data_IF_741008724445
#
_entry.id   IF_741008724445
#
_cell.length_a   1.000
_cell.length_b   1.000
_cell.length_c   1.000
_cell.angle_alpha   90.00
_cell.angle_beta   90.00
_cell.angle_gamma   90.00
#
_symmetry.space_group_name_H-M   'P 1'
#
loop_
_entity.id
_entity.type
_entity.pdbx_description
1 polymer ?
#
# COMPACT_ATOMS: atom_id res chain seq x y z
N UNK A 1 6.32 -1.78 -22.25
CA UNK A 1 6.58 -2.44 -21.05
C UNK A 1 4.79 -2.14 -20.35
N UNK A 2 4.78 -3.53 -19.67
CA UNK A 2 3.77 -4.31 -19.01
C UNK A 2 3.71 -2.91 -17.76
N UNK A 3 2.50 -1.92 -17.67
CA UNK A 3 2.14 -1.16 -16.59
C UNK A 3 2.24 -1.76 -15.01
N UNK A 4 2.82 -0.94 -14.62
CA UNK A 4 2.91 -1.06 -13.16
C UNK A 4 2.19 -0.81 -12.32
N UNK A 5 1.21 -1.45 -11.46
CA UNK A 5 0.31 -1.12 -10.60
C UNK A 5 0.72 -0.86 -9.31
N UNK A 6 1.34 0.17 -8.67
CA UNK A 6 1.86 0.56 -7.49
C UNK A 6 0.59 0.29 -6.33
N UNK A 7 0.89 -0.19 -5.12
CA UNK A 7 0.15 -0.72 -3.91
C UNK A 7 0.51 -0.69 -2.71
N UNK A 8 0.35 0.39 -1.92
CA UNK A 8 0.30 0.35 -0.25
C UNK A 8 0.02 -0.69 0.17
N UNK A 9 0.52 -1.62 1.18
CA UNK A 9 -0.49 -2.54 1.95
C UNK A 9 -0.32 -2.09 3.27
N UNK A 10 -1.51 -1.63 3.44
CA UNK A 10 -1.97 -0.90 5.17
C UNK A 10 -2.98 -1.53 5.95
N UNK A 11 -3.52 -2.45 5.80
CA UNK A 11 -4.26 -3.15 6.71
C UNK A 11 -3.49 -4.21 7.76
N UNK A 12 -2.41 -4.23 7.99
CA UNK A 12 -2.16 -4.92 9.67
C UNK A 12 -2.31 -4.15 10.70
N UNK A 13 -2.84 -5.30 11.20
CA UNK A 13 -2.71 -4.74 13.13
C UNK A 13 -1.59 -5.26 13.58
N UNK A 14 -1.19 -3.67 13.99
CA UNK A 14 0.04 -3.87 14.84
C UNK A 14 -0.14 -4.18 16.32
N UNK A 15 0.06 -6.07 16.46
CA UNK A 15 -0.23 -6.37 18.16
C UNK A 15 0.99 -5.97 19.02
N UNK A 16 1.75 -5.72 18.58
CA UNK A 16 2.93 -4.78 19.19
C UNK A 16 3.19 -3.68 19.62
N UNK A 17 2.19 -2.84 19.31
CA UNK A 17 2.51 -1.50 19.52
C UNK A 17 0.65 -0.58 19.87
N UNK A 18 -0.40 -1.02 20.30
CA UNK A 18 -1.13 -0.76 20.23
C UNK A 18 -1.94 0.34 19.53
N UNK A 19 -1.27 0.87 18.60
CA UNK A 19 -1.49 2.39 17.78
C UNK A 19 -1.56 1.84 16.10
N UNK A 20 -1.91 2.18 15.21
CA UNK A 20 -1.96 2.00 14.17
C UNK A 20 -0.76 2.93 13.52
N UNK A 21 -0.20 1.72 12.85
CA UNK A 21 1.14 2.54 12.17
C UNK A 21 1.25 3.38 11.05
N UNK A 22 0.51 2.87 10.02
CA UNK A 22 -0.24 3.90 9.21
C UNK A 22 0.03 4.99 9.18
N UNK A 23 -0.95 5.68 10.61
CA UNK A 23 -1.51 6.99 11.02
C UNK A 23 0.11 7.59 11.85
N UNK A 24 1.10 6.93 11.97
CA UNK A 24 2.56 7.62 12.49
C UNK A 24 2.72 9.33 11.30
N UNK A 25 3.47 10.12 11.91
CA UNK A 25 3.54 10.90 11.46
C UNK A 25 5.12 11.20 11.12
N UNK A 26 5.77 11.72 9.64
CA UNK A 26 6.51 11.31 9.52
C UNK A 26 7.53 13.03 9.18
N UNK A 27 8.43 13.33 9.38
CA UNK A 27 9.16 14.40 9.00
C UNK A 27 8.36 15.34 8.45
N UNK A 28 7.71 16.58 9.27
CA UNK A 28 6.72 17.45 8.96
C UNK A 28 5.24 17.32 8.89
N UNK A 29 5.04 16.34 9.82
CA UNK A 29 3.65 16.40 10.49
C UNK A 29 2.63 15.55 8.93
N UNK A 30 3.29 14.96 8.01
CA UNK A 30 2.85 14.14 7.56
C UNK A 30 2.53 12.60 7.50
N UNK A 31 1.18 12.07 7.67
CA UNK A 31 1.09 10.50 7.85
C UNK A 31 1.74 9.81 6.73
N UNK A 32 2.15 8.90 7.68
CA UNK A 32 3.20 7.81 7.38
C UNK A 32 2.59 7.35 5.86
N UNK A 33 1.11 7.05 5.78
CA UNK A 33 0.44 6.17 4.57
C UNK A 33 0.47 7.59 3.11
N UNK A 34 0.50 8.72 3.44
CA UNK A 34 0.77 9.72 2.56
C UNK A 34 1.34 9.72 1.88
N UNK A 35 2.88 9.94 2.48
CA UNK A 35 4.30 9.95 2.59
C UNK A 35 4.83 8.69 1.50
N UNK A 36 4.13 7.66 1.64
CA UNK A 36 4.56 6.38 0.84
C UNK A 36 3.97 5.98 -0.40
N UNK A 37 2.53 6.88 -0.36
CA UNK A 37 1.50 7.03 -1.67
C UNK A 37 2.61 8.22 -2.42
N UNK A 38 2.59 8.95 -1.81
CA UNK A 38 3.62 9.80 -2.93
C UNK A 38 5.00 8.99 -3.70
N UNK A 39 5.06 8.41 -2.76
CA UNK A 39 7.20 7.71 -3.33
C UNK A 39 6.23 6.62 -4.00
N UNK A 40 5.20 6.24 -4.20
CA UNK A 40 4.64 4.85 -5.06
C UNK A 40 4.27 5.76 -6.30
N UNK A 41 3.21 6.98 -6.17
CA UNK A 41 3.34 7.51 -7.32
C UNK A 41 4.36 8.13 -8.35
N UNK A 42 5.18 9.06 -7.39
CA UNK A 42 6.59 9.38 -8.41
C UNK A 42 7.20 7.95 -8.96
N UNK A 43 7.80 6.60 -8.17
CA UNK A 43 8.27 5.60 -8.77
C UNK A 43 7.71 4.80 -9.48
N UNK A 44 6.08 4.98 -10.10
CA UNK A 44 5.19 4.69 -11.03
C UNK A 44 4.54 5.75 -12.00
N UNK A 45 5.39 6.70 -12.40
CA UNK A 45 4.48 8.03 -13.45
C UNK A 45 3.85 7.24 -14.46
N UNK A 46 3.95 6.04 -15.08
CA UNK A 46 2.93 5.12 -16.21
C UNK A 46 1.57 5.27 -15.63
N UNK A 47 1.60 4.93 -14.24
CA UNK A 47 0.11 4.36 -13.68
C UNK A 47 -0.39 5.60 -13.05
N UNK A 48 -1.66 5.84 -13.91
CA UNK A 48 -2.53 7.16 -13.46
C UNK A 48 -3.17 6.76 -11.55
N UNK A 49 -3.06 5.80 -11.57
CA UNK A 49 -3.54 5.40 -9.83
C UNK A 49 -2.87 4.79 -9.30
N UNK A 50 -3.24 5.33 -7.98
CA UNK A 50 -1.83 4.08 -6.68
C UNK A 50 -3.10 3.08 -6.02
N UNK A 51 -2.72 2.20 -5.61
CA UNK A 51 -3.68 1.49 -5.22
C UNK A 51 -3.31 1.32 -3.34
N UNK A 52 -4.40 1.11 -2.68
CA UNK A 52 -4.30 1.42 -0.92
C UNK A 52 -4.91 0.07 -0.51
N UNK A 53 -4.28 -0.91 -0.05
CA UNK A 53 -5.09 -2.35 0.87
C UNK A 53 -5.27 -1.25 1.91
N UNK A 54 -7.03 -1.59 2.52
CA UNK A 54 -6.63 -1.65 3.89
C UNK A 54 -7.81 -3.03 4.13
N UNK A 55 -7.39 -3.10 5.81
CA UNK A 55 -8.17 -4.27 6.03
C UNK A 55 -9.97 -4.21 5.95
N UNK A 56 -10.48 -2.85 6.22
CA UNK A 56 -12.07 -3.03 6.18
C UNK A 56 -12.25 -1.24 6.10
N UNK A 57 -14.18 -1.03 6.28
CA UNK A 57 -13.78 0.37 5.44
C UNK A 57 -14.08 0.84 6.99
N UNK A 58 -14.07 0.50 7.84
CA UNK A 58 -13.66 1.25 9.24
C UNK A 58 -12.27 1.79 9.16
N UNK A 59 -11.22 1.10 8.64
CA UNK A 59 -10.11 1.61 8.18
C UNK A 59 -9.93 3.18 7.52
N UNK A 60 -10.77 2.98 6.30
CA UNK A 60 -11.00 4.25 5.61
C UNK A 60 -11.32 5.08 6.17
N UNK A 61 -12.16 5.56 7.03
CA UNK A 61 -12.48 6.77 8.20
C UNK A 61 -11.92 7.20 8.80
N UNK A 62 -10.48 6.85 9.42
CA UNK A 62 -9.32 6.80 9.80
C UNK A 62 -8.41 8.06 8.79
N UNK A 63 -8.51 7.61 7.42
CA UNK A 63 -7.69 8.32 6.21
C UNK A 63 -8.48 9.68 6.02
N UNK A 64 -9.93 9.66 5.61
CA UNK A 64 -10.64 10.23 5.36
C UNK A 64 -10.31 11.46 5.98
N UNK A 65 -10.08 11.37 7.09
CA UNK A 65 -10.06 12.99 7.68
C UNK A 65 -9.03 13.53 7.63
N UNK A 66 -7.52 12.73 6.56
CA UNK A 66 -6.71 13.75 6.63
C UNK A 66 -6.75 14.98 5.68
N UNK A 67 -6.16 15.87 6.25
CA UNK A 67 -6.17 16.97 4.98
C UNK A 67 -5.22 16.75 3.57
N UNK A 68 -5.04 16.12 3.47
CA UNK A 68 -4.41 15.43 2.22
C UNK A 68 -5.86 14.71 1.62
N UNK A 69 -6.34 14.62 1.87
CA UNK A 69 -7.40 13.33 1.21
C UNK A 69 -8.75 13.78 1.46
N UNK A 70 -9.01 14.05 0.20
CA UNK A 70 -10.62 14.23 -0.24
C UNK A 70 -11.25 12.78 -0.84
N UNK A 71 -11.99 12.27 -0.44
CA UNK A 71 -12.93 11.09 -0.06
C UNK A 71 -13.68 11.10 -1.47
N UNK A 72 -13.78 10.13 -2.33
CA UNK A 72 -15.01 10.60 -3.50
C UNK A 72 -15.55 9.27 -4.14
N UNK A 73 -17.52 9.00 -4.66
CA UNK A 73 -17.35 7.96 -4.75
C UNK A 73 -16.28 6.73 -4.82
N UNK A 74 -16.78 5.20 -4.97
CA UNK A 74 -16.54 4.11 -5.40
C UNK A 74 -15.09 3.61 -4.78
N UNK A 75 -14.92 3.92 -3.36
CA UNK A 75 -13.35 3.64 -2.94
C UNK A 75 -12.51 4.06 -3.39
N UNK A 76 -12.91 5.14 -3.89
CA UNK A 76 -11.76 6.09 -4.47
C UNK A 76 -11.43 7.62 -3.73
N UNK A 77 -10.11 7.78 -3.64
CA UNK A 77 -9.73 8.97 -2.80
C UNK A 77 -8.67 10.05 -3.91
N UNK A 78 -8.45 11.67 -3.38
CA UNK A 78 -7.68 11.79 -4.26
C UNK A 78 -6.53 12.63 -3.02
N UNK A 79 -5.56 12.17 -3.21
CA UNK A 79 -4.67 12.99 -2.45
C UNK A 79 -3.89 14.45 -3.03
N UNK A 80 -3.97 15.15 -2.43
CA UNK A 80 -3.03 16.70 -2.66
C UNK A 80 -1.93 16.65 -1.57
N UNK A 81 -0.51 16.94 -2.05
CA UNK A 81 -0.05 17.31 -1.47
C UNK A 81 0.72 18.51 -2.12
N UNK A 82 0.52 19.73 -1.83
CA UNK A 82 1.39 21.11 -2.43
C UNK A 82 1.05 21.26 -3.85
N UNK A 83 1.34 20.49 -4.84
CA UNK A 83 1.81 20.39 -6.00
C UNK A 83 1.12 18.97 -6.73
N UNK A 84 1.38 18.06 -5.69
CA UNK A 84 1.28 16.87 -5.93
C UNK A 84 -0.25 16.02 -6.09
N UNK A 85 -1.02 16.22 -7.08
CA UNK A 85 -2.75 15.56 -6.70
C UNK A 85 -2.87 14.29 -7.74
N UNK A 86 -3.24 12.93 -7.03
CA UNK A 86 -3.27 11.86 -7.81
C UNK A 86 -4.41 10.92 -7.55
N UNK A 87 -5.18 10.43 -7.84
CA UNK A 87 -6.24 9.65 -7.99
C UNK A 87 -5.70 8.21 -6.80
N UNK A 88 -6.52 7.34 -5.75
CA UNK A 88 -6.08 6.60 -5.00
C UNK A 88 -7.48 5.31 -5.41
N UNK A 89 -7.22 3.98 -5.49
CA UNK A 89 -8.10 3.12 -5.46
C UNK A 89 -7.67 2.35 -4.39
N UNK A 90 -8.69 2.66 -2.99
CA UNK A 90 -9.07 1.32 -2.09
C UNK A 90 -9.16 0.24 -2.22
N UNK A 91 -8.64 -0.21 -2.04
CA UNK A 91 -8.97 -2.06 -1.94
C UNK A 91 -9.17 -2.49 -0.34
N UNK A 92 -10.15 -3.25 -0.30
CA UNK A 92 -10.59 -4.24 0.67
C UNK A 92 -9.85 -5.33 0.91
N UNK A 93 -9.24 -5.91 1.88
CA UNK A 93 -8.82 -7.10 2.13
C UNK A 93 -10.51 -7.75 1.81
N UNK A 94 -10.64 -9.15 1.64
CA UNK A 94 -11.34 -9.84 1.12
C UNK A 94 -12.40 -10.08 2.56
N UNK A 95 -13.76 -11.17 2.07
CA UNK A 95 -13.87 -11.26 3.48
C UNK A 95 -12.97 -12.39 3.34
N UNK A 96 -12.25 -12.80 4.83
CA UNK A 96 -11.00 -14.37 5.16
C UNK A 96 -12.22 -15.33 5.06
N UNK A 97 -11.50 -16.35 4.18
CA UNK A 97 -12.19 -17.45 4.24
C UNK A 97 -12.16 -17.42 5.85
N UNK A 98 -13.29 -18.08 6.23
CA UNK A 98 -13.52 -18.40 7.63
C UNK A 98 -13.09 -19.65 8.25
N UNK A 99 -11.79 -19.64 8.89
CA UNK A 99 -11.24 -20.78 9.10
C UNK A 99 -11.52 -20.94 10.57
N UNK A 100 -12.26 -21.83 10.77
CA UNK A 100 -12.62 -21.68 11.93
C UNK A 100 -11.61 -21.69 13.69
N UNK A 101 -10.40 -21.16 12.89
CA UNK A 101 -9.17 -21.26 13.95
C UNK A 101 -8.94 -19.65 13.91
N UNK A 102 -9.95 -18.94 14.44
CA UNK A 102 -10.10 -16.86 14.36
C UNK A 102 -8.85 -16.23 15.38
N UNK A 103 -7.99 -16.81 14.71
CA UNK A 103 -6.85 -15.75 14.98
C UNK A 103 -5.56 -15.53 14.45
N UNK A 104 -5.91 -15.22 13.10
CA UNK A 104 -4.56 -15.13 12.17
C UNK A 104 -5.71 -14.98 10.54
N UNK A 105 -5.87 -13.60 10.51
CA UNK A 105 -6.18 -13.55 9.02
C UNK A 105 -5.36 -13.56 8.16
N UNK A 106 -5.24 -13.79 6.80
CA UNK A 106 -4.20 -14.37 5.77
C UNK A 106 -2.84 -13.37 6.14
N UNK A 107 -2.64 -12.07 7.00
CA UNK A 107 -1.72 -11.37 7.14
C UNK A 107 -1.28 -10.46 5.86
N UNK A 108 -0.09 -9.75 6.00
CA UNK A 108 -0.23 -8.81 4.45
C UNK A 108 -0.72 -10.04 3.06
N UNK A 109 -0.90 -11.16 2.93
CA UNK A 109 -1.29 -11.54 1.67
C UNK A 109 -2.53 -10.94 1.54
N UNK A 110 -3.26 -11.20 2.94
CA UNK A 110 -4.78 -10.86 2.06
C UNK A 110 -4.80 -9.90 1.53
N UNK A 111 -4.07 -8.55 1.35
CA UNK A 111 -4.27 -7.22 0.94
C UNK A 111 -3.24 -7.27 -0.64
N UNK A 112 -2.57 -8.54 -1.13
CA UNK A 112 -1.99 -9.04 -1.75
C UNK A 112 -3.01 -9.82 -2.72
N UNK A 113 -3.53 -10.91 -2.46
CA UNK A 113 -5.05 -11.58 -2.50
C UNK A 113 -6.09 -10.84 -3.22
N UNK A 114 -6.37 -9.59 -2.09
CA UNK A 114 -6.94 -8.74 -2.92
C UNK A 114 -6.75 -7.33 -3.85
N UNK A 115 -5.57 -7.62 -4.12
CA UNK A 115 -4.66 -6.49 -5.38
C UNK A 115 -5.03 -7.53 -6.38
N UNK A 116 -4.39 -8.73 -6.69
CA UNK A 116 -4.65 -9.57 -7.50
C UNK A 116 -6.06 -9.89 -8.11
N UNK A 117 -7.38 -10.32 -7.45
CA UNK A 117 -8.60 -10.40 -8.10
C UNK A 117 -8.86 -8.79 -8.09
N UNK A 118 -8.96 -7.91 -7.93
CA UNK A 118 -8.77 -6.38 -8.68
C UNK A 118 -8.27 -6.89 -10.55
N UNK A 119 -6.93 -7.33 -10.26
CA UNK A 119 -6.43 -7.59 -11.94
C UNK A 119 -5.47 -8.48 -11.57
N UNK A 120 -5.60 -9.51 -12.50
CA UNK A 120 -5.67 -10.83 -12.30
C UNK A 120 -3.91 -10.80 -13.14
N UNK A 121 -4.23 -9.86 -14.17
CA UNK A 121 -3.24 -9.69 -15.37
C UNK A 121 -1.91 -8.56 -15.24
N UNK A 122 -1.84 -8.04 -14.15
CA UNK A 122 -1.13 -6.57 -13.87
C UNK A 122 -0.19 -7.30 -12.97
N UNK A 123 1.11 -6.70 -12.87
CA UNK A 123 2.15 -6.36 -12.12
C UNK A 123 1.72 -5.44 -10.74
N UNK A 124 2.37 -6.30 -9.95
CA UNK A 124 2.13 -5.38 -8.64
C UNK A 124 3.25 -4.75 -8.33
N UNK A 125 3.31 -3.43 -8.19
CA UNK A 125 4.78 -2.87 -7.58
C UNK A 125 4.26 -2.18 -6.06
N UNK A 126 4.72 -3.66 -4.86
CA UNK A 126 3.95 -3.80 -3.39
C UNK A 126 4.78 -2.62 -2.51
N UNK A 127 4.10 -2.08 -1.76
CA UNK A 127 4.99 -1.77 -0.99
C UNK A 127 4.03 -1.95 0.39
N UNK A 128 4.68 -2.10 2.17
CA UNK A 128 4.32 -2.33 2.92
C UNK A 128 4.71 -0.78 3.49
N UNK A 129 3.48 -1.00 4.68
CA UNK A 129 3.49 0.59 5.28
C UNK A 129 5.05 0.80 6.82
N UNK A 130 5.44 -0.87 6.72
CA UNK A 130 6.22 -0.68 7.54
C UNK A 130 7.95 -0.14 7.39
N UNK A 131 7.72 0.06 6.02
CA UNK A 131 9.22 0.64 5.64
C UNK A 131 9.17 2.08 5.31
N UNK A 132 9.35 2.85 6.34
CA UNK A 132 9.03 4.71 6.23
C UNK A 132 10.27 5.69 5.27
N UNK A 133 11.50 4.23 5.47
CA UNK A 133 12.36 5.34 4.50
C UNK A 133 12.50 4.57 3.26
N UNK A 134 11.65 3.96 2.55
CA UNK A 134 11.86 3.66 0.99
C UNK A 134 11.37 4.68 0.41
N UNK A 135 12.81 4.84 -0.70
CA UNK A 135 12.72 5.67 -1.50
C UNK A 135 12.34 5.25 -2.94
N UNK A 136 12.00 6.82 -3.60
CA UNK A 136 11.76 6.83 -5.17
C UNK A 136 12.67 5.97 -6.25
N UNK A 137 13.89 6.13 -5.70
CA UNK A 137 15.12 5.73 -6.57
C UNK A 137 15.64 4.13 -5.97
N UNK A 138 15.02 3.66 -4.76
CA UNK A 138 14.99 2.15 -4.45
C UNK A 138 13.85 1.58 -5.70
N UNK A 139 12.87 2.07 -5.39
CA UNK A 139 11.65 1.56 -6.42
C UNK A 139 11.94 1.33 -8.02
N UNK A 140 12.66 2.52 -8.45
CA UNK A 140 13.07 2.46 -9.69
C UNK A 140 13.71 1.71 -9.80
N UNK A 141 14.65 1.13 -9.08
CA UNK A 141 15.78 0.42 -8.99
C UNK A 141 15.11 -1.47 -9.26
N UNK A 142 14.13 -1.51 -8.45
CA UNK A 142 13.74 -2.69 -8.07
C UNK A 142 12.16 -2.73 -9.41
N UNK A 143 12.19 -1.76 -10.09
CA UNK A 143 11.51 -1.74 -11.37
C UNK A 143 12.24 -1.93 -12.74
N UNK A 144 13.38 -1.66 -12.71
CA UNK A 144 14.52 -1.64 -13.68
C UNK A 144 15.00 -3.10 -13.60
N UNK A 145 15.28 -3.70 -12.59
CA UNK A 145 15.44 -5.41 -12.32
C UNK A 145 14.13 -6.34 -12.43
N UNK A 146 13.54 -6.00 -12.26
CA UNK A 146 12.40 -6.62 -12.59
C UNK A 146 12.19 -7.91 -13.72
N UNK A 147 12.18 -9.13 -12.83
CA UNK A 147 12.34 -10.79 -13.76
C UNK A 147 10.74 -11.77 -13.19
N UNK A 148 10.29 -11.96 -14.43
CA UNK A 148 9.33 -13.04 -13.86
C UNK A 148 9.82 -14.15 -12.50
N UNK A 149 8.94 -14.86 -11.80
CA UNK A 149 7.47 -14.24 -11.38
C UNK A 149 7.41 -13.11 -10.17
N UNK A 150 8.60 -13.12 -9.26
CA UNK A 150 8.77 -12.01 -8.47
C UNK A 150 10.07 -11.36 -8.45
N UNK A 151 10.31 -9.92 -8.16
CA UNK A 151 11.45 -9.18 -7.95
C UNK A 151 11.18 -8.56 -6.47
N UNK A 152 11.84 -8.87 -5.45
CA UNK A 152 12.05 -8.36 -3.96
C UNK A 152 13.27 -8.18 -3.36
N UNK A 153 13.31 -6.78 -2.38
CA UNK A 153 14.58 -6.53 -2.43
C UNK A 153 14.90 -7.54 -1.11
N UNK A 154 16.33 -8.26 -0.98
CA UNK A 154 16.59 -9.15 0.34
C UNK A 154 17.04 -8.74 1.50
N UNK A 155 16.88 -8.79 2.04
CA UNK A 155 17.68 -8.34 3.47
C UNK A 155 19.16 -9.26 3.87
N UNK A 156 20.46 -8.91 4.21
CA UNK A 156 21.24 -9.56 4.84
C UNK A 156 20.89 -10.57 5.28
N UNK A 157 19.93 -11.22 5.88
CA UNK A 157 20.01 -11.93 6.74
C UNK A 157 18.78 -12.97 6.30
N UNK A 158 18.69 -13.25 4.86
CA UNK A 158 17.73 -13.85 4.46
C UNK A 158 16.33 -13.92 4.75
N UNK A 159 15.84 -13.11 5.68
CA UNK A 159 14.40 -13.38 5.91
C UNK A 159 13.69 -12.10 5.10
N UNK A 160 12.41 -13.09 4.57
CA UNK A 160 11.42 -11.70 3.74
C UNK A 160 10.23 -11.51 5.20
N UNK A 161 10.81 -10.19 5.83
CA UNK A 161 9.67 -9.68 6.55
C UNK A 161 8.42 -9.24 6.03
N UNK A 162 7.33 -9.71 6.23
CA UNK A 162 5.98 -9.54 5.62
C UNK A 162 5.57 -8.72 7.11
#
# INVERSE_FOLDING_TARGET
MSTLKPLLLAGGHSSRMGTRKELLRVAGDVPLFVHLLIILHEACPESEVVFLSLRDHNSLKAIENDRHITAVPDNRLILTNGTTTFPVHVVYDGPGVPSEHDSAGIGPGAGLLAAHHQDQSAHWLVVACDYPFISTAALSQLRREWTAPVTCFENRDCFLRW
#
